data_IF_294120361602
#
_entry.id   IF_294120361602
#
_cell.length_a   1.000
_cell.length_b   1.000
_cell.length_c   1.000
_cell.angle_alpha   90.00
_cell.angle_beta   90.00
_cell.angle_gamma   90.00
#
_symmetry.space_group_name_H-M   'P 1'
#
loop_
_entity.id
_entity.type
_entity.pdbx_description
1 polymer ?
#
# COMPACT_ATOMS: atom_id res chain seq x y z
N UNK A 1 21.56 5.97 3.32
CA UNK A 1 21.57 5.35 2.01
C UNK A 1 20.12 4.83 2.11
N UNK A 2 18.87 5.60 1.71
CA UNK A 2 17.45 4.74 1.55
C UNK A 2 17.34 3.65 0.58
N UNK A 3 16.20 2.99 1.13
CA UNK A 3 16.06 1.92 0.11
C UNK A 3 15.20 1.95 -1.12
N UNK A 4 14.22 3.22 -0.82
CA UNK A 4 13.95 3.73 -2.09
C UNK A 4 13.17 5.04 -1.54
N UNK A 5 13.45 5.56 -2.97
CA UNK A 5 13.08 7.40 -3.48
C UNK A 5 12.29 7.74 -4.38
N UNK A 6 11.07 8.16 -3.98
CA UNK A 6 9.73 8.46 -5.11
C UNK A 6 9.92 9.94 -4.73
N UNK A 7 10.29 10.56 -6.48
CA UNK A 7 10.57 11.93 -6.58
C UNK A 7 9.68 12.62 -7.24
N UNK A 8 9.03 13.76 -6.89
CA UNK A 8 8.45 14.89 -7.58
C UNK A 8 6.97 14.03 -7.61
N UNK A 9 6.19 13.57 -6.42
CA UNK A 9 5.10 13.22 -5.81
C UNK A 9 4.11 14.14 -5.63
N UNK A 10 2.61 14.46 -5.93
CA UNK A 10 2.09 15.26 -5.43
C UNK A 10 1.58 14.13 -4.43
N UNK A 11 2.37 14.65 -2.79
CA UNK A 11 1.60 13.75 -1.52
C UNK A 11 0.10 14.29 -0.82
N UNK A 12 -0.22 13.49 -0.70
CA UNK A 12 -1.74 13.61 0.57
C UNK A 12 -1.65 13.11 1.37
N UNK A 13 -0.98 13.99 2.79
CA UNK A 13 -0.97 12.93 3.83
C UNK A 13 -2.12 13.82 4.85
N UNK A 14 -3.06 13.62 4.89
CA UNK A 14 -3.70 14.44 5.83
C UNK A 14 -3.48 14.54 7.70
N UNK A 15 -2.79 13.66 8.11
CA UNK A 15 -2.33 12.97 9.41
C UNK A 15 -1.45 14.07 9.73
N UNK A 16 -0.53 14.58 8.74
CA UNK A 16 1.00 15.11 8.94
C UNK A 16 0.42 17.26 7.94
N UNK A 17 -0.14 17.20 7.64
CA UNK A 17 -1.00 17.83 6.73
C UNK A 17 -0.27 18.31 6.20
N UNK A 18 0.37 17.48 4.90
CA UNK A 18 1.02 17.73 3.50
C UNK A 18 -0.10 17.67 2.67
N UNK A 19 -0.27 18.45 1.84
CA UNK A 19 -1.03 18.76 0.40
C UNK A 19 0.36 19.03 -0.72
N UNK A 20 0.63 18.54 -1.45
CA UNK A 20 1.49 19.43 -2.55
C UNK A 20 2.94 18.38 -2.95
N UNK A 21 3.58 18.73 -4.11
CA UNK A 21 4.62 18.33 -4.49
C UNK A 21 5.63 17.74 -3.32
N UNK A 22 5.96 16.73 -3.11
CA UNK A 22 7.18 16.55 -1.80
C UNK A 22 8.10 15.25 -2.53
N UNK A 23 8.73 14.71 -2.42
CA UNK A 23 10.15 13.78 -2.07
C UNK A 23 9.87 12.40 -0.52
N UNK A 24 9.12 11.21 -1.11
CA UNK A 24 9.44 10.27 0.07
C UNK A 24 10.35 9.49 0.01
N UNK A 25 11.41 9.33 1.03
CA UNK A 25 12.33 8.40 1.03
C UNK A 25 11.64 6.74 2.07
N UNK A 26 11.95 6.08 1.59
CA UNK A 26 11.56 4.66 2.76
C UNK A 26 12.66 3.86 2.77
N UNK A 27 13.27 4.01 3.84
CA UNK A 27 13.31 2.55 4.86
C UNK A 27 13.56 1.75 5.80
N UNK A 28 14.08 0.22 5.75
CA UNK A 28 13.78 -0.73 6.37
C UNK A 28 12.16 -0.99 6.28
N UNK A 29 11.15 -0.86 5.17
CA UNK A 29 9.86 -0.58 5.05
C UNK A 29 9.16 0.16 5.43
N UNK A 30 9.92 1.17 6.15
CA UNK A 30 9.08 2.34 6.58
C UNK A 30 9.07 4.02 5.87
N UNK A 31 8.33 4.49 6.06
CA UNK A 31 8.85 5.92 5.37
C UNK A 31 9.43 6.81 6.05
N UNK A 32 10.68 7.25 6.00
CA UNK A 32 11.79 7.44 6.97
C UNK A 32 11.68 9.26 6.48
N UNK A 33 11.33 9.81 5.57
CA UNK A 33 11.15 11.56 5.46
C UNK A 33 10.13 11.43 4.69
N UNK A 34 9.25 12.73 4.53
CA UNK A 34 9.03 13.12 3.35
C UNK A 34 9.16 14.68 3.58
N UNK A 35 9.67 15.33 2.41
CA UNK A 35 10.32 16.89 1.82
C UNK A 35 10.51 17.08 0.77
N UNK A 36 10.37 18.23 0.78
CA UNK A 36 10.69 18.61 -0.90
C UNK A 36 12.39 18.23 -1.42
N UNK A 37 12.96 18.11 -2.27
CA UNK A 37 14.14 18.38 -2.74
C UNK A 37 14.90 17.13 -1.91
N UNK A 38 14.27 16.06 -1.44
CA UNK A 38 15.64 15.08 -1.02
C UNK A 38 17.12 14.64 -1.94
N UNK A 39 17.95 15.19 -1.51
CA UNK A 39 19.54 14.48 -2.16
C UNK A 39 20.07 13.37 -1.48
N UNK A 40 19.49 13.01 -0.44
CA UNK A 40 20.40 12.09 -0.20
C UNK A 40 20.23 10.45 -0.88
N UNK A 41 21.04 9.69 -1.24
CA UNK A 41 21.20 8.72 -1.92
C UNK A 41 19.90 7.42 -1.41
N UNK A 42 19.82 6.77 -2.66
CA UNK A 42 18.88 6.01 -2.26
C UNK A 42 19.18 4.41 -3.19
N UNK A 43 18.89 3.42 -3.11
CA UNK A 43 19.04 2.15 -3.97
C UNK A 43 18.50 2.12 -5.27
N UNK A 44 16.80 2.79 -5.06
CA UNK A 44 16.03 2.61 -6.17
C UNK A 44 15.93 4.46 -5.81
N UNK A 45 15.57 4.78 -7.10
CA UNK A 45 15.12 6.03 -7.26
C UNK A 45 13.45 6.35 -8.64
N UNK A 46 12.48 6.52 -7.75
CA UNK A 46 11.58 6.25 -9.07
C UNK A 46 10.61 7.85 -8.98
N UNK A 47 10.75 8.52 -10.38
CA UNK A 47 10.38 9.50 -11.15
C UNK A 47 8.84 9.43 -10.81
N UNK A 48 7.80 10.19 -10.04
CA UNK A 48 6.39 10.05 -9.51
C UNK A 48 5.83 11.44 -10.31
N UNK A 49 6.77 11.95 -11.26
CA UNK A 49 6.30 13.81 -12.02
C UNK A 49 4.63 13.39 -13.00
N UNK A 50 3.68 13.96 -11.87
CA UNK A 50 2.13 13.97 -12.09
C UNK A 50 1.50 12.59 -11.87
N UNK A 51 2.16 11.79 -10.78
CA UNK A 51 1.34 10.84 -9.94
C UNK A 51 0.97 11.57 -8.86
N UNK A 52 0.23 11.26 -8.15
CA UNK A 52 -0.42 11.29 -6.41
C UNK A 52 0.00 10.09 -5.80
N UNK A 53 0.52 10.50 -4.17
CA UNK A 53 1.17 9.74 -3.64
C UNK A 53 -0.15 9.85 -2.29
N UNK A 54 -0.64 9.07 -1.68
CA UNK A 54 -1.36 8.70 -0.80
C UNK A 54 -1.26 8.19 0.53
N UNK A 55 -1.98 7.67 1.59
CA UNK A 55 -2.15 6.43 2.35
C UNK A 55 -3.24 5.69 1.19
N UNK A 56 -2.42 4.13 1.68
CA UNK A 56 -3.36 2.84 0.98
C UNK A 56 -4.68 2.98 1.72
N UNK A 57 -5.86 2.85 0.47
CA UNK A 57 -6.62 2.37 0.96
C UNK A 57 -7.62 1.42 2.11
N UNK A 58 -7.91 1.82 3.06
CA UNK A 58 -8.68 0.42 3.85
C UNK A 58 -10.00 0.47 3.74
N UNK A 59 -10.18 -0.78 2.97
CA UNK A 59 -11.62 -1.34 2.88
C UNK A 59 -12.33 -1.87 3.74
N UNK A 60 -13.11 -1.58 5.16
CA UNK A 60 -13.13 -2.18 6.29
C UNK A 60 -14.63 -3.38 6.15
N UNK A 61 -15.00 -3.32 4.77
CA UNK A 61 -16.09 -4.47 4.91
C UNK A 61 -15.99 -5.36 3.19
N UNK A 62 -15.05 -6.07 3.38
CA UNK A 62 -15.44 -6.79 1.78
C UNK A 62 -15.78 -7.98 2.04
N UNK A 63 -16.09 -9.00 1.28
CA UNK A 63 -16.35 -10.49 1.04
C UNK A 63 -15.87 -11.43 0.76
N UNK A 64 -14.50 -11.67 0.46
CA UNK A 64 -13.48 -12.25 -0.05
C UNK A 64 -13.66 -13.93 0.30
N UNK A 65 -13.89 -14.23 1.63
CA UNK A 65 -13.48 -15.55 2.38
C UNK A 65 -14.61 -16.68 1.44
N UNK A 66 -15.75 -16.40 1.36
CA UNK A 66 -16.27 -17.57 0.54
C UNK A 66 -16.74 -17.49 -1.15
N UNK A 67 -16.98 -16.43 -1.50
CA UNK A 67 -17.39 -16.58 -3.27
C UNK A 67 -16.60 -16.88 -3.76
N UNK A 68 -14.92 -16.59 -3.45
CA UNK A 68 -14.17 -16.35 -4.46
C UNK A 68 -13.13 -17.75 -4.54
N UNK A 69 -12.43 -18.55 -3.32
CA UNK A 69 -11.61 -19.29 -2.87
C UNK A 69 -11.02 -19.19 -3.54
N UNK A 70 -10.20 -18.34 -4.59
CA UNK A 70 -9.11 -17.81 -5.25
C UNK A 70 -8.41 -16.49 -4.87
N UNK A 71 -7.11 -16.41 -5.64
CA UNK A 71 -6.56 -14.94 -5.36
C UNK A 71 -6.79 -13.73 -5.85
N UNK A 72 -7.73 -14.00 -6.94
CA UNK A 72 -8.15 -12.66 -7.56
C UNK A 72 -9.46 -11.38 -6.69
N UNK A 73 -9.74 -12.18 -5.42
CA UNK A 73 -10.09 -10.59 -4.70
C UNK A 73 -9.27 -9.63 -4.07
N UNK A 74 -8.20 -10.25 -3.30
CA UNK A 74 -6.93 -9.54 -3.26
C UNK A 74 -6.47 -8.68 -3.70
N UNK A 75 -5.87 -9.48 -5.29
CA UNK A 75 -5.45 -8.64 -6.28
C UNK A 75 -6.04 -7.60 -6.61
N UNK A 76 -7.44 -7.82 -7.00
CA UNK A 76 -7.95 -6.65 -7.48
C UNK A 76 -8.10 -5.71 -6.55
N UNK A 77 -8.22 -5.74 -5.38
CA UNK A 77 -7.97 -4.88 -4.19
C UNK A 77 -7.09 -3.78 -4.16
N UNK A 78 -5.92 -4.81 -4.58
CA UNK A 78 -4.59 -4.31 -4.55
C UNK A 78 -4.29 -3.48 -5.81
N UNK A 79 -4.81 -3.82 -6.79
CA UNK A 79 -4.83 -2.96 -7.88
C UNK A 79 -5.33 -1.89 -8.24
N UNK A 80 -6.33 -1.75 -6.69
CA UNK A 80 -7.34 -0.21 -7.40
C UNK A 80 -6.92 0.65 -6.19
N UNK A 81 -5.68 -0.12 -5.34
CA UNK A 81 -4.95 0.82 -4.62
C UNK A 81 -5.52 0.71 -3.05
N UNK A 82 -6.07 -0.82 -2.91
CA UNK A 82 -6.65 -1.11 -1.42
C UNK A 82 -5.14 -2.07 -0.68
N UNK A 83 -5.23 -1.26 0.17
CA UNK A 83 -3.39 -1.58 0.95
C UNK A 83 -3.72 -2.54 2.63
N UNK A 84 -5.26 -2.78 3.04
CA UNK A 84 -5.73 -3.07 4.13
C UNK A 84 -7.15 -3.14 3.74
N UNK A 85 -7.81 -4.74 3.81
CA UNK A 85 -9.01 -5.10 4.04
C UNK A 85 -9.50 -5.90 5.64
N UNK A 86 -10.79 -5.69 5.65
CA UNK A 86 -11.57 -6.48 6.59
C UNK A 86 -12.49 -7.75 5.79
N UNK A 87 -12.11 -8.62 5.97
CA UNK A 87 -13.28 -9.55 5.44
C UNK A 87 -13.94 -9.77 6.45
N UNK A 88 -15.44 -9.86 6.06
CA UNK A 88 -16.83 -9.69 7.00
C UNK A 88 -17.83 -10.92 6.93
N UNK A 89 -17.11 -11.93 5.58
CA UNK A 89 -17.90 -13.02 5.20
C UNK A 89 -17.20 -14.49 5.17
N UNK A 90 -16.39 -14.90 5.74
CA UNK A 90 -15.91 -15.91 5.33
C UNK A 90 -15.22 -16.50 6.38
N UNK A 91 -14.92 -17.92 6.73
CA UNK A 91 -13.86 -18.59 7.87
C UNK A 91 -12.78 -17.90 8.09
N UNK A 92 -12.39 -17.91 9.08
CA UNK A 92 -10.77 -17.21 9.48
C UNK A 92 -9.97 -18.20 8.53
N UNK A 93 -10.07 -19.66 8.42
CA UNK A 93 -9.15 -20.93 8.03
C UNK A 93 -9.06 -20.07 6.29
N UNK A 94 -10.02 -20.04 5.76
CA UNK A 94 -9.69 -19.25 4.20
C UNK A 94 -8.81 -18.66 3.84
N UNK A 95 -8.49 -17.46 4.43
CA UNK A 95 -7.41 -16.37 4.72
C UNK A 95 -6.06 -17.29 4.97
N UNK A 96 -6.07 -18.24 6.04
CA UNK A 96 -5.09 -18.67 6.54
C UNK A 96 -4.47 -19.70 5.60
N UNK A 97 -5.45 -20.63 5.13
CA UNK A 97 -5.16 -21.37 4.32
C UNK A 97 -4.47 -21.10 2.59
N UNK A 98 -5.22 -20.12 2.14
CA UNK A 98 -5.38 -19.19 0.88
C UNK A 98 -3.92 -18.24 0.71
N UNK A 99 -3.54 -17.50 2.06
CA UNK A 99 -2.56 -16.34 2.21
C UNK A 99 -1.01 -17.52 1.41
N UNK A 100 -0.99 -17.87 2.19
CA UNK A 100 0.43 -19.21 1.77
C UNK A 100 0.63 -19.61 0.31
N UNK A 101 -0.30 -20.07 0.41
CA UNK A 101 -0.68 -20.47 -1.18
C UNK A 101 -0.13 -19.79 -2.48
N UNK A 102 -1.16 -18.68 -2.53
CA UNK A 102 -1.74 -17.67 -3.39
C UNK A 102 -0.58 -16.25 -3.20
N UNK A 103 -0.53 -16.07 -2.09
CA UNK A 103 0.33 -14.47 -1.39
C UNK A 103 -1.15 -13.44 -1.78
N UNK A 104 -1.36 -12.53 -0.70
CA UNK A 104 -2.35 -11.75 -0.63
C UNK A 104 -1.86 -10.59 -0.80
N UNK A 105 -0.75 -10.35 -1.07
CA UNK A 105 -0.57 -8.71 -1.58
C UNK A 105 -0.99 -7.25 -0.96
N UNK A 106 -1.66 -7.98 0.38
CA UNK A 106 -2.11 -6.61 0.91
C UNK A 106 -2.44 -6.94 2.37
N UNK A 107 -3.16 -6.38 3.66
CA UNK A 107 -3.03 -7.01 4.91
C UNK A 107 -4.45 -7.07 4.94
N UNK A 108 -4.61 -8.22 5.48
CA UNK A 108 -6.19 -8.64 5.53
C UNK A 108 -6.34 -8.79 7.12
N UNK A 109 -7.98 -8.56 7.53
CA UNK A 109 -8.31 -9.14 8.82
C UNK A 109 -9.81 -9.72 8.93
N UNK A 110 -9.74 -10.87 9.63
CA UNK A 110 -11.77 -11.29 9.17
C UNK A 110 -12.11 -11.05 10.91
#
# INVERSE_FOLDING_TARGET
MYDLLLKNAWVVDPLNSVNGVADVAIQDSKIAKVQRDITEEAKEVIDFTGKTLQPGIIDSHVHLGEMWGSPFGPRMLAMNGVTTCLDMAGPLENILDNGPKYGVGINMAN
#
